data_IF_735298896530
#
_entry.id   IF_735298896530
#
_cell.length_a   1.000
_cell.length_b   1.000
_cell.length_c   1.000
_cell.angle_alpha   90.00
_cell.angle_beta   90.00
_cell.angle_gamma   90.00
#
_symmetry.space_group_name_H-M   'P 1'
#
loop_
_entity.id
_entity.type
_entity.pdbx_description
1 polymer ?
#
# COMPACT_ATOMS: atom_id res chain seq x y z
N UNK A 1 -31.55 -45.66 22.76
CA UNK A 1 -32.41 -46.24 22.61
C UNK A 1 -32.33 -45.32 20.80
N UNK A 2 -31.83 -46.19 20.14
CA UNK A 2 -31.20 -45.81 18.17
C UNK A 2 -32.99 -46.28 17.95
N UNK A 3 -32.96 -46.05 16.91
CA UNK A 3 -32.39 -47.22 15.70
C UNK A 3 -31.31 -46.36 14.13
N UNK A 4 -30.40 -47.60 14.09
CA UNK A 4 -30.25 -47.62 12.93
C UNK A 4 -30.61 -47.38 11.55
N UNK A 5 -30.11 -46.53 10.51
CA UNK A 5 -30.65 -46.69 9.38
C UNK A 5 -29.44 -47.06 8.26
N UNK A 6 -29.88 -48.37 7.58
CA UNK A 6 -29.37 -48.89 6.63
C UNK A 6 -28.50 -48.29 5.55
N UNK A 7 -27.21 -47.81 4.71
CA UNK A 7 -27.00 -48.12 3.72
C UNK A 7 -27.18 -49.18 2.26
N UNK A 8 -27.54 -48.40 1.43
CA UNK A 8 -27.35 -49.84 0.23
C UNK A 8 -26.37 -49.58 -0.74
N UNK A 9 -25.55 -50.52 -0.43
CA UNK A 9 -24.28 -51.00 -1.63
C UNK A 9 -25.22 -50.45 -2.77
N UNK A 10 -24.30 -49.90 -3.94
CA UNK A 10 -24.42 -50.47 -5.35
C UNK A 10 -23.40 -51.36 -5.83
N UNK A 11 -23.72 -52.52 -6.37
CA UNK A 11 -22.87 -53.41 -6.92
C UNK A 11 -22.64 -52.84 -8.39
N UNK A 12 -21.35 -52.56 -8.64
CA UNK A 12 -20.84 -52.31 -10.26
C UNK A 12 -20.43 -53.89 -11.11
N UNK A 13 -20.81 -54.52 -11.61
CA UNK A 13 -20.53 -55.30 -12.38
C UNK A 13 -19.64 -55.46 -13.49
N UNK A 14 -18.52 -55.91 -13.29
CA UNK A 14 -17.38 -55.98 -14.25
C UNK A 14 -17.60 -56.66 -15.81
N UNK A 15 -17.46 -56.43 -16.98
CA UNK A 15 -18.17 -56.78 -18.05
C UNK A 15 -16.62 -58.00 -18.35
N UNK A 16 -17.05 -59.33 -18.72
CA UNK A 16 -16.04 -60.28 -19.35
C UNK A 16 -15.29 -59.96 -20.53
N UNK A 17 -13.93 -60.57 -20.12
CA UNK A 17 -13.23 -60.81 -21.38
C UNK A 17 -13.51 -60.95 -22.54
N UNK A 18 -13.53 -60.49 -23.78
CA UNK A 18 -13.85 -60.80 -24.94
C UNK A 18 -12.52 -60.64 -25.71
N UNK A 19 -11.83 -62.00 -25.94
CA UNK A 19 -10.96 -62.38 -27.41
C UNK A 19 -11.10 -61.90 -28.69
N UNK A 20 -10.49 -61.08 -29.39
CA UNK A 20 -10.75 -60.45 -30.78
C UNK A 20 -9.63 -61.35 -31.34
N UNK A 21 -10.16 -61.20 -32.46
CA UNK A 21 -9.71 -62.06 -33.66
C UNK A 21 -8.62 -61.39 -34.47
N UNK A 22 -7.16 -61.93 -34.50
CA UNK A 22 -6.51 -61.18 -35.22
C UNK A 22 -7.02 -61.15 -37.04
N UNK A 23 -7.46 -60.41 -37.75
CA UNK A 23 -7.75 -59.87 -38.75
C UNK A 23 -6.66 -59.00 -39.32
N UNK A 24 -6.01 -59.87 -40.29
CA UNK A 24 -5.12 -59.06 -41.14
C UNK A 24 -6.09 -57.46 -42.21
N UNK A 25 -5.11 -56.34 -41.59
CA UNK A 25 -5.65 -54.90 -42.23
C UNK A 25 -4.65 -54.97 -43.28
N UNK A 26 -5.46 -54.95 -44.41
CA UNK A 26 -4.97 -54.20 -45.92
C UNK A 26 -3.87 -52.64 -46.11
N UNK A 27 -3.28 -52.87 -46.14
CA UNK A 27 -2.45 -50.93 -46.16
C UNK A 27 -2.78 -50.75 -46.95
N UNK A 28 -3.95 -49.71 -47.00
CA UNK A 28 -4.38 -48.46 -47.80
C UNK A 28 -3.19 -47.13 -47.76
N UNK A 29 -3.41 -46.55 -48.79
CA UNK A 29 -2.29 -45.28 -48.95
C UNK A 29 -2.70 -44.21 -47.69
N UNK A 30 -1.55 -43.87 -47.00
CA UNK A 30 -1.36 -42.54 -45.52
C UNK A 30 -1.82 -41.69 -46.29
N UNK A 31 -2.95 -41.43 -46.52
CA UNK A 31 -3.35 -39.77 -46.76
C UNK A 31 -2.56 -38.96 -45.33
N UNK A 32 -1.70 -37.78 -45.78
CA UNK A 32 -1.64 -36.63 -44.54
C UNK A 32 -3.02 -36.35 -44.03
N UNK A 33 -2.78 -36.68 -42.44
CA UNK A 33 -3.46 -36.35 -41.30
C UNK A 33 -3.29 -35.11 -41.19
N UNK A 34 -4.10 -33.72 -42.10
CA UNK A 34 -4.37 -32.76 -41.99
C UNK A 34 -4.54 -32.56 -40.56
N UNK A 35 -3.50 -32.00 -39.87
CA UNK A 35 -3.42 -31.66 -38.13
C UNK A 35 -4.50 -30.31 -38.36
N UNK A 36 -5.65 -30.79 -37.66
CA UNK A 36 -6.50 -29.45 -37.20
C UNK A 36 -5.80 -29.06 -36.00
N UNK A 37 -5.03 -27.75 -35.92
CA UNK A 37 -4.39 -26.57 -35.06
C UNK A 37 -6.35 -26.23 -34.80
N UNK A 38 -6.11 -27.17 -33.33
CA UNK A 38 -7.42 -26.52 -32.75
C UNK A 38 -7.17 -24.66 -32.51
N UNK A 39 -8.20 -23.95 -32.74
CA UNK A 39 -8.22 -23.09 -32.35
C UNK A 39 -7.71 -22.37 -30.69
N UNK A 40 -6.22 -21.94 -30.20
CA UNK A 40 -6.25 -21.26 -28.89
C UNK A 40 -7.48 -20.89 -28.26
N UNK A 41 -8.05 -21.36 -27.13
CA UNK A 41 -8.91 -20.95 -26.98
C UNK A 41 -8.18 -19.68 -25.70
N UNK A 42 -8.58 -18.62 -25.98
CA UNK A 42 -7.53 -17.32 -25.22
C UNK A 42 -7.47 -17.74 -23.88
N UNK A 43 -6.54 -17.71 -23.27
CA UNK A 43 -6.82 -17.97 -21.52
C UNK A 43 -7.97 -16.54 -21.29
N UNK A 44 -8.43 -17.28 -20.15
CA UNK A 44 -9.50 -16.32 -19.32
C UNK A 44 -9.01 -15.43 -18.36
N UNK A 45 -8.19 -16.12 -17.55
CA UNK A 45 -7.17 -14.99 -16.78
C UNK A 45 -6.80 -13.82 -17.74
N UNK A 46 -6.10 -14.51 -18.18
CA UNK A 46 -5.45 -13.07 -19.63
C UNK A 46 -6.66 -12.03 -19.89
N UNK A 47 -7.45 -12.44 -20.40
CA UNK A 47 -8.71 -11.51 -20.95
C UNK A 47 -8.81 -10.30 -19.65
N UNK A 48 -9.04 -11.31 -18.64
CA UNK A 48 -9.85 -10.54 -17.26
C UNK A 48 -8.97 -9.25 -17.31
N UNK A 49 -7.24 -9.84 -17.47
CA UNK A 49 -6.54 -8.67 -16.92
C UNK A 49 -6.81 -7.52 -18.04
N UNK A 50 -6.52 -7.93 -19.04
CA UNK A 50 -6.92 -6.59 -20.61
C UNK A 50 -8.53 -6.04 -20.20
N UNK A 51 -9.15 -6.68 -19.96
CA UNK A 51 -10.80 -5.97 -20.13
C UNK A 51 -10.30 -5.26 -18.58
N UNK A 52 -9.61 -5.43 -17.30
CA UNK A 52 -9.34 -4.71 -16.66
C UNK A 52 -8.89 -2.88 -16.94
N UNK A 53 -7.89 -3.54 -17.54
CA UNK A 53 -6.73 -2.39 -18.11
C UNK A 53 -7.66 -1.53 -18.82
N UNK A 54 -8.31 -2.23 -20.31
CA UNK A 54 -9.20 -1.12 -20.63
C UNK A 54 -10.62 -0.50 -19.90
N UNK A 55 -10.80 -1.14 -19.21
CA UNK A 55 -12.13 -0.20 -18.37
C UNK A 55 -11.24 0.84 -17.46
N UNK A 56 -10.07 0.51 -16.94
CA UNK A 56 -9.36 1.50 -16.15
C UNK A 56 -9.07 3.03 -17.69
N UNK A 57 -9.41 2.73 -18.69
CA UNK A 57 -8.61 3.65 -19.63
C UNK A 57 -7.64 3.87 -20.42
N UNK A 58 -6.31 2.34 -20.23
CA UNK A 58 -5.39 1.95 -20.83
C UNK A 58 -5.86 1.98 -22.29
N UNK A 59 -4.85 2.48 -22.74
CA UNK A 59 -4.70 2.70 -24.48
C UNK A 59 -4.72 1.06 -24.76
N UNK A 60 -5.69 0.74 -25.44
CA UNK A 60 -6.02 -0.64 -26.35
C UNK A 60 -4.22 -1.12 -27.07
N UNK A 61 -3.77 -0.59 -27.60
CA UNK A 61 -2.05 -0.89 -28.22
C UNK A 61 -1.36 -1.20 -27.47
N UNK A 62 -1.30 -0.24 -26.26
CA UNK A 62 -0.47 -0.67 -25.11
C UNK A 62 -0.86 -2.24 -24.04
N UNK A 63 -2.31 -2.27 -24.32
CA UNK A 63 -2.69 -3.56 -23.40
C UNK A 63 -2.77 -4.52 -24.10
N UNK A 64 -1.88 -4.57 -25.50
CA UNK A 64 -1.98 -6.14 -26.45
C UNK A 64 -0.43 -6.25 -25.92
N UNK A 65 0.83 -5.13 -25.97
CA UNK A 65 1.61 -5.22 -26.12
C UNK A 65 2.67 -5.71 -24.92
N UNK A 66 1.75 -5.05 -23.98
CA UNK A 66 2.23 -5.42 -22.51
C UNK A 66 2.15 -7.12 -21.88
N UNK A 67 2.75 -7.67 -21.48
CA UNK A 67 3.32 -8.74 -20.24
C UNK A 67 2.06 -9.00 -19.34
N UNK A 68 2.20 -9.94 -18.80
CA UNK A 68 1.17 -9.90 -17.48
C UNK A 68 1.51 -9.65 -16.80
N UNK A 69 2.82 -9.85 -16.18
CA UNK A 69 3.64 -9.30 -14.91
C UNK A 69 3.70 -7.70 -14.65
N UNK A 70 3.81 -7.40 -16.37
CA UNK A 70 3.83 -5.39 -15.85
C UNK A 70 2.39 -4.70 -15.87
N UNK A 71 1.32 -5.35 -16.57
CA UNK A 71 0.20 -5.07 -16.49
C UNK A 71 -0.01 -4.27 -14.88
N UNK A 72 0.07 -4.38 -13.69
CA UNK A 72 0.12 -3.87 -12.52
C UNK A 72 0.94 -2.21 -12.79
N UNK A 73 1.62 -2.49 -13.31
CA UNK A 73 2.87 -1.33 -13.68
C UNK A 73 1.67 0.40 -14.68
N UNK A 74 1.72 -0.42 -15.66
CA UNK A 74 0.26 0.33 -16.51
C UNK A 74 -0.94 0.27 -16.04
N UNK A 75 -1.59 -0.47 -15.18
CA UNK A 75 -2.67 0.06 -13.97
C UNK A 75 -2.21 1.54 -13.15
N UNK A 76 -1.33 1.11 -12.26
CA UNK A 76 -0.96 1.77 -11.27
C UNK A 76 -0.27 3.18 -12.04
N UNK A 77 -0.06 3.29 -13.35
CA UNK A 77 0.37 4.43 -13.90
C UNK A 77 -0.75 5.42 -14.33
N UNK A 78 -1.58 4.70 -15.18
CA UNK A 78 -2.83 4.84 -15.13
C UNK A 78 -4.05 5.78 -13.86
N UNK A 79 -4.21 4.86 -13.17
CA UNK A 79 -4.71 5.60 -11.98
C UNK A 79 -4.55 6.40 -10.81
N UNK A 80 -2.92 6.73 -10.99
CA UNK A 80 -2.47 7.93 -10.30
C UNK A 80 -2.24 9.07 -11.42
N UNK A 81 -1.52 9.01 -12.41
CA UNK A 81 -1.27 9.44 -13.10
C UNK A 81 -2.78 10.28 -14.90
N UNK A 82 -3.42 9.39 -14.88
CA UNK A 82 -4.14 9.24 -15.93
C UNK A 82 -3.74 9.30 -17.55
N UNK A 83 -3.73 10.74 -17.99
CA UNK A 83 -3.14 10.48 -19.50
C UNK A 83 -1.85 11.74 -19.14
N UNK A 84 -1.73 12.25 -18.07
CA UNK A 84 -0.28 12.97 -17.83
C UNK A 84 0.70 12.66 -18.14
N UNK A 85 1.75 13.31 -19.57
CA UNK A 85 3.03 13.02 -19.83
C UNK A 85 4.02 13.40 -18.72
N UNK A 86 5.60 12.43 -18.89
CA UNK A 86 5.93 13.09 -17.97
C UNK A 86 6.72 14.58 -18.48
N UNK A 87 7.36 15.28 -18.26
CA UNK A 87 8.30 16.37 -17.79
C UNK A 87 9.69 16.50 -17.63
N UNK A 88 10.49 17.88 -18.38
CA UNK A 88 11.61 17.57 -17.42
C UNK A 88 11.35 18.46 -16.22
N UNK A 89 12.41 18.32 -15.44
CA UNK A 89 12.26 19.58 -14.27
C UNK A 89 13.16 20.61 -14.32
N UNK A 90 13.30 21.09 -15.18
CA UNK A 90 13.59 22.39 -15.63
C UNK A 90 11.95 22.98 -16.11
N UNK A 91 11.95 22.02 -17.16
CA UNK A 91 10.05 22.90 -17.39
C UNK A 91 8.96 23.18 -16.02
N UNK A 92 9.22 21.91 -14.87
CA UNK A 92 8.69 21.94 -14.14
C UNK A 92 8.98 23.84 -13.49
N UNK A 93 9.84 23.56 -13.18
CA UNK A 93 11.06 24.94 -12.32
C UNK A 93 10.50 26.19 -13.27
N UNK A 94 10.37 26.15 -14.50
CA UNK A 94 10.24 27.89 -15.47
C UNK A 94 8.37 27.59 -15.41
N UNK A 95 7.61 26.45 -15.57
CA UNK A 95 6.33 26.81 -15.23
C UNK A 95 6.01 27.43 -13.61
N UNK A 96 6.30 26.81 -13.03
CA UNK A 96 6.49 27.21 -11.44
C UNK A 96 7.18 28.69 -11.36
N UNK A 97 7.86 29.56 -11.70
CA UNK A 97 8.19 30.27 -11.48
C UNK A 97 9.43 30.43 -10.65
N UNK A 98 10.41 29.52 -10.51
CA UNK A 98 11.47 28.74 -9.50
C UNK A 98 12.48 28.38 -10.26
N UNK A 99 13.77 28.74 -9.41
CA UNK A 99 14.88 28.34 -9.80
C UNK A 99 15.28 26.24 -9.59
N UNK A 100 16.04 26.17 -10.83
CA UNK A 100 15.83 24.29 -11.25
C UNK A 100 16.42 23.98 -9.94
N UNK A 101 17.28 24.65 -8.96
CA UNK A 101 17.88 23.70 -8.03
C UNK A 101 17.20 23.86 -6.71
N UNK A 102 16.22 24.79 -6.83
CA UNK A 102 15.62 24.73 -5.43
C UNK A 102 14.06 23.90 -5.91
N UNK A 103 14.18 23.63 -7.29
CA UNK A 103 12.85 22.66 -7.10
C UNK A 103 13.54 21.24 -6.97
N UNK A 104 14.90 20.85 -7.22
CA UNK A 104 15.62 19.93 -7.31
C UNK A 104 15.78 19.70 -5.66
N UNK A 105 16.30 20.48 -4.80
CA UNK A 105 16.48 20.13 -3.82
C UNK A 105 15.15 20.13 -2.74
N UNK A 106 14.10 20.37 -3.47
CA UNK A 106 13.02 20.21 -3.01
C UNK A 106 12.16 19.13 -2.96
N UNK A 107 12.53 18.43 -4.17
CA UNK A 107 11.92 17.69 -4.53
C UNK A 107 12.39 16.26 -3.03
N UNK A 108 14.18 16.42 -3.46
CA UNK A 108 14.86 15.32 -2.59
C UNK A 108 14.69 15.32 -1.17
N UNK A 109 14.01 16.14 -0.94
CA UNK A 109 13.60 16.68 0.78
C UNK A 109 12.09 15.98 0.93
N UNK A 110 11.42 15.97 -0.42
CA UNK A 110 10.16 15.07 -0.66
C UNK A 110 10.71 13.65 -0.18
N UNK A 111 12.02 12.94 -0.70
CA UNK A 111 12.10 11.80 -0.62
C UNK A 111 12.34 11.21 -2.26
N UNK A 112 12.13 12.27 -3.28
CA UNK A 112 12.31 11.50 -4.69
C UNK A 112 13.45 11.51 -4.94
N UNK A 113 13.78 10.55 -5.82
CA UNK A 113 15.22 11.03 -6.38
C UNK A 113 15.15 11.78 -7.34
N UNK A 114 16.69 12.44 -7.36
CA UNK A 114 17.22 13.14 -8.48
C UNK A 114 16.72 12.82 -9.90
N UNK A 115 16.05 13.66 -10.53
CA UNK A 115 15.66 13.25 -11.93
C UNK A 115 16.52 13.18 -12.83
N UNK A 116 17.88 14.05 -12.76
CA UNK A 116 18.45 14.74 -14.19
C UNK A 116 17.89 15.25 -14.96
N UNK A 117 18.04 14.63 -15.92
CA UNK A 117 17.65 15.80 -17.30
C UNK A 117 16.44 14.57 -17.62
N UNK A 118 15.78 13.71 -17.41
CA UNK A 118 15.37 12.81 -17.98
C UNK A 118 13.81 13.26 -17.50
N UNK A 119 12.55 13.24 -18.75
CA UNK A 119 11.37 13.91 -17.87
C UNK A 119 10.67 13.07 -17.40
N UNK A 120 11.05 12.94 -16.03
CA UNK A 120 9.84 11.80 -15.13
C UNK A 120 9.14 12.86 -14.04
N UNK A 121 9.44 14.35 -13.86
CA UNK A 121 8.28 14.97 -13.78
C UNK A 121 6.48 14.98 -14.22
N UNK A 122 5.56 15.49 -13.05
CA UNK A 122 4.43 15.24 -13.89
C UNK A 122 3.59 16.98 -13.97
N UNK A 123 3.16 17.09 -14.85
CA UNK A 123 2.68 18.18 -15.34
C UNK A 123 2.03 18.89 -14.22
N UNK A 124 1.32 17.48 -13.25
CA UNK A 124 0.29 18.06 -11.96
C UNK A 124 1.89 18.88 -11.00
N UNK A 125 2.61 18.52 -10.99
CA UNK A 125 3.71 19.01 -9.63
C UNK A 125 3.83 20.46 -10.25
N UNK A 126 3.57 20.74 -11.49
CA UNK A 126 3.48 22.76 -11.54
C UNK A 126 2.79 23.16 -10.87
N UNK A 127 1.65 22.89 -10.07
CA UNK A 127 1.32 23.50 -9.00
C UNK A 127 1.28 23.42 -7.85
N UNK A 128 2.32 21.78 -7.42
CA UNK A 128 2.72 22.32 -6.32
C UNK A 128 3.85 22.81 -6.17
N UNK A 129 4.87 22.80 -7.44
CA UNK A 129 5.99 24.14 -7.11
C UNK A 129 5.44 25.01 -7.27
N UNK A 130 4.15 25.50 -8.00
CA UNK A 130 3.82 27.25 -7.08
C UNK A 130 3.09 27.13 -6.29
N UNK A 131 2.17 26.33 -5.28
CA UNK A 131 2.36 26.48 -3.90
C UNK A 131 4.13 26.32 -3.13
N UNK A 132 4.79 25.88 -3.49
CA UNK A 132 6.12 26.13 -2.94
C UNK A 132 6.66 27.63 -3.01
N UNK A 133 6.82 27.86 -4.24
CA UNK A 133 7.01 29.41 -4.49
C UNK A 133 6.29 30.18 -3.75
N UNK A 134 4.96 30.91 -3.73
CA UNK A 134 4.49 31.60 -3.14
C UNK A 134 4.28 31.67 -1.12
N UNK A 135 5.11 30.16 -0.57
CA UNK A 135 5.21 30.11 0.85
C UNK A 135 6.46 30.62 0.49
N UNK A 136 7.35 30.63 -0.39
CA UNK A 136 8.76 30.60 0.11
C UNK A 136 8.60 32.38 -0.36
N UNK A 137 8.15 33.06 -1.46
CA UNK A 137 7.68 34.46 -1.04
C UNK A 137 7.36 35.05 0.57
N UNK A 138 6.29 33.87 0.98
CA UNK A 138 5.79 34.63 2.17
C UNK A 138 6.49 34.39 3.50
N UNK A 139 7.22 33.21 3.78
CA UNK A 139 7.66 32.87 4.98
C UNK A 139 9.21 32.55 4.96
N UNK A 140 9.98 32.87 3.69
CA UNK A 140 11.25 32.40 3.45
C UNK A 140 11.90 31.15 2.76
N UNK A 141 12.90 30.91 1.82
CA UNK A 141 13.12 29.59 2.10
C UNK A 141 13.42 28.08 2.81
N UNK A 142 14.56 28.83 3.96
CA UNK A 142 14.89 27.79 4.62
C UNK A 142 13.45 27.45 5.03
N UNK A 143 12.59 28.07 5.72
CA UNK A 143 11.22 27.22 6.39
C UNK A 143 10.38 26.38 5.57
N UNK A 144 10.08 27.14 4.56
CA UNK A 144 9.47 26.01 3.12
C UNK A 144 10.19 24.81 3.04
N UNK A 145 11.17 24.67 2.47
CA UNK A 145 12.52 24.09 2.99
C UNK A 145 11.99 22.81 3.80
N UNK A 146 12.47 23.74 5.01
CA UNK A 146 12.07 22.89 6.01
C UNK A 146 10.71 21.98 6.32
N UNK A 147 9.73 22.77 5.84
CA UNK A 147 8.17 21.85 6.19
C UNK A 147 8.15 20.96 4.69
N UNK A 148 8.86 21.23 3.71
CA UNK A 148 8.74 20.26 2.72
C UNK A 148 9.31 18.52 2.87
N UNK A 149 10.49 18.85 3.96
CA UNK A 149 11.61 17.71 4.62
C UNK A 149 10.25 17.06 5.10
N UNK A 150 9.25 17.71 6.67
CA UNK A 150 8.61 17.45 7.05
C UNK A 150 7.43 16.49 5.95
N UNK A 151 7.12 16.85 5.50
CA UNK A 151 5.90 16.33 4.51
C UNK A 151 6.16 15.27 3.98
N UNK A 152 7.31 15.57 3.28
CA UNK A 152 7.91 14.14 2.71
C UNK A 152 8.35 12.94 3.41
N UNK A 153 8.67 12.82 4.33
CA UNK A 153 8.73 12.34 5.57
C UNK A 153 7.23 11.07 6.11
N UNK A 154 6.55 12.26 6.00
CA UNK A 154 4.94 11.64 6.51
C UNK A 154 4.70 11.20 5.19
N UNK A 155 4.60 11.65 4.04
CA UNK A 155 3.83 11.13 2.71
C UNK A 155 4.63 9.80 2.37
N UNK A 156 6.36 9.72 2.95
CA UNK A 156 6.80 8.11 2.59
C UNK A 156 6.28 6.97 3.52
N UNK A 157 6.19 7.34 5.16
CA UNK A 157 5.94 6.54 5.94
C UNK A 157 4.10 6.19 5.50
N UNK A 158 3.56 6.97 5.41
CA UNK A 158 2.19 7.04 4.71
C UNK A 158 1.72 5.63 3.60
N UNK A 159 2.84 6.05 2.26
CA UNK A 159 2.82 5.04 1.11
C UNK A 159 3.42 3.90 1.61
N UNK A 160 4.61 3.23 2.57
CA UNK A 160 4.78 2.30 3.00
C UNK A 160 4.11 1.79 3.93
N UNK A 161 3.03 2.22 4.53
CA UNK A 161 2.15 1.60 4.96
C UNK A 161 0.91 1.06 4.48
N UNK A 162 0.50 1.77 3.71
CA UNK A 162 -0.54 1.47 2.63
C UNK A 162 -0.22 0.24 2.13
N UNK A 163 1.24 0.19 1.72
CA UNK A 163 1.62 -1.06 0.82
C UNK A 163 1.64 -1.89 1.71
N UNK A 164 1.93 -2.23 3.00
CA UNK A 164 2.60 -3.13 4.14
C UNK A 164 1.11 -3.54 4.30
N UNK A 165 -0.02 -3.01 4.09
CA UNK A 165 -1.62 -3.81 4.40
C UNK A 165 -1.69 -4.74 2.96
N UNK A 166 -1.64 -4.37 2.02
CA UNK A 166 -1.93 -5.17 0.84
C UNK A 166 -0.54 -6.62 0.93
N UNK A 167 0.51 -6.29 1.17
CA UNK A 167 1.35 -6.98 1.84
C UNK A 167 1.19 -8.49 2.74
N UNK A 168 1.06 -7.73 3.72
CA UNK A 168 0.05 -8.80 5.13
C UNK A 168 -1.14 -9.57 4.32
N UNK A 169 -2.09 -8.79 3.61
CA UNK A 169 -3.27 -9.13 3.11
C UNK A 169 -2.70 -10.61 2.20
N UNK A 170 -1.94 -10.36 1.23
CA UNK A 170 -1.45 -11.83 0.79
C UNK A 170 -0.86 -13.12 1.99
N UNK A 171 0.09 -12.51 2.75
CA UNK A 171 1.02 -13.35 3.40
C UNK A 171 -0.22 -14.01 3.73
N UNK A 172 -0.80 -13.71 4.98
CA UNK A 172 -2.43 -14.32 5.31
C UNK A 172 -2.75 -15.44 4.60
N UNK A 173 -2.82 -15.62 2.96
CA UNK A 173 -3.20 -17.03 2.19
C UNK A 173 -2.25 -18.08 2.65
N UNK A 174 -1.36 -17.66 3.19
CA UNK A 174 0.26 -18.64 3.13
C UNK A 174 0.01 -19.65 1.91
N UNK A 175 0.25 -20.82 1.83
CA UNK A 175 0.22 -21.61 0.52
C UNK A 175 -1.02 -21.52 -0.52
N UNK A 176 -1.88 -20.72 -0.21
CA UNK A 176 -2.57 -20.48 -0.96
C UNK A 176 -2.49 -19.25 -1.50
N UNK A 177 -1.34 -18.75 -1.35
CA UNK A 177 -1.49 -17.17 -1.66
C UNK A 177 -1.15 -17.54 -3.38
N UNK A 178 -1.93 -15.85 -3.91
CA UNK A 178 -1.89 -16.33 -5.73
C UNK A 178 -0.34 -16.16 -6.21
N UNK A 179 -0.21 -16.82 -7.58
CA UNK A 179 0.93 -16.79 -8.08
C UNK A 179 0.49 -16.18 -9.85
N UNK A 180 0.84 -15.78 -10.06
CA UNK A 180 1.12 -15.37 -12.00
C UNK A 180 -0.15 -15.23 -12.57
N UNK A 181 -0.93 -14.70 -13.21
CA UNK A 181 -2.02 -14.08 -13.41
C UNK A 181 -2.81 -13.54 -12.05
N UNK A 182 -3.07 -14.69 -11.43
CA UNK A 182 -4.17 -14.49 -10.19
C UNK A 182 -3.27 -13.49 -9.40
N UNK A 183 -1.99 -13.48 -9.10
CA UNK A 183 -1.28 -12.26 -8.41
C UNK A 183 -1.68 -11.09 -8.85
N UNK A 184 -1.50 -11.35 -10.45
CA UNK A 184 -1.66 -10.21 -11.36
C UNK A 184 -2.98 -9.34 -10.85
N UNK A 185 -3.71 -9.84 -10.70
CA UNK A 185 -5.26 -9.78 -11.00
C UNK A 185 -5.48 -9.34 -9.21
N UNK A 186 -5.19 -10.21 -8.20
CA UNK A 186 -4.69 -9.56 -6.66
C UNK A 186 -4.00 -8.46 -6.54
N UNK A 187 -3.10 -7.82 -7.29
CA UNK A 187 -2.57 -6.47 -7.15
C UNK A 187 -3.32 -5.62 -8.14
N UNK A 188 -4.58 -5.97 -8.90
CA UNK A 188 -5.27 -4.86 -9.96
C UNK A 188 -6.15 -4.67 -8.50
N UNK A 189 -7.05 -5.39 -7.84
CA UNK A 189 -7.94 -5.22 -6.79
C UNK A 189 -7.29 -3.95 -5.34
N UNK A 190 -5.77 -4.23 -5.30
CA UNK A 190 -5.37 -3.62 -4.24
C UNK A 190 -4.93 -2.21 -4.76
N UNK A 191 -4.60 -2.30 -6.05
CA UNK A 191 -4.32 -0.61 -6.86
C UNK A 191 -5.53 0.10 -7.10
N UNK A 192 -7.13 -0.38 -6.74
CA UNK A 192 -7.95 -0.49 -7.57
C UNK A 192 -8.54 0.42 -6.21
N UNK A 193 -8.40 -0.29 -5.15
CA UNK A 193 -8.36 -0.42 -3.65
C UNK A 193 -8.26 1.56 -2.95
N UNK A 194 -7.00 1.23 -3.43
CA UNK A 194 -5.73 3.02 -3.29
C UNK A 194 -6.36 4.30 -3.63
N UNK A 195 -7.24 3.80 -4.79
CA UNK A 195 -7.92 5.33 -5.34
C UNK A 195 -8.22 6.13 -4.36
N UNK A 196 -9.38 5.55 -3.34
CA UNK A 196 -9.30 6.21 -2.32
C UNK A 196 -8.70 7.50 -1.31
N UNK A 197 -7.10 6.51 -1.07
CA UNK A 197 -6.39 7.09 -0.42
C UNK A 197 -5.86 8.02 -0.01
N UNK A 198 -5.66 9.16 -1.46
CA UNK A 198 -5.61 10.84 -1.80
C UNK A 198 -6.43 11.57 -0.93
N UNK A 199 -7.84 10.97 -1.08
CA UNK A 199 -9.17 11.81 -0.84
C UNK A 199 -9.06 11.79 1.03
N UNK A 200 -8.94 10.39 1.36
CA UNK A 200 -8.44 10.50 2.95
C UNK A 200 -7.50 11.11 3.47
N UNK A 201 -6.64 11.33 2.47
CA UNK A 201 -5.18 11.98 3.24
C UNK A 201 -5.88 13.35 3.18
N UNK A 202 -6.57 13.74 2.12
CA UNK A 202 -7.30 14.76 1.94
C UNK A 202 -7.42 15.79 3.27
N UNK A 203 -8.86 14.74 3.75
CA UNK A 203 -9.49 14.72 4.82
C UNK A 203 -9.16 14.80 5.90
N UNK A 204 -8.33 13.94 6.28
CA UNK A 204 -7.29 13.91 7.58
C UNK A 204 -6.48 14.86 7.62
N UNK A 205 -5.87 15.53 6.43
CA UNK A 205 -5.03 16.34 6.77
C UNK A 205 -6.14 17.69 7.25
N UNK A 206 -6.96 17.72 6.41
CA UNK A 206 -7.63 18.99 7.00
C UNK A 206 -8.12 19.12 8.35
N UNK A 207 -8.97 17.95 9.07
CA UNK A 207 -9.27 17.58 10.65
C UNK A 207 -7.61 17.81 11.22
N UNK A 208 -6.61 17.33 10.53
CA UNK A 208 -5.70 17.47 11.85
C UNK A 208 -4.90 18.93 11.61
N UNK A 209 -5.18 19.95 10.76
CA UNK A 209 -4.81 21.56 10.50
C UNK A 209 -6.08 22.18 11.49
N UNK A 210 -6.90 21.65 11.49
CA UNK A 210 -8.10 22.47 11.93
C UNK A 210 -7.79 21.97 13.80
N UNK A 211 -7.60 21.09 14.12
CA UNK A 211 -6.85 20.78 15.30
C UNK A 211 -5.66 21.29 15.68
N UNK A 212 -4.87 21.68 15.07
CA UNK A 212 -3.56 22.26 15.41
C UNK A 212 -3.66 23.74 15.48
N UNK A 213 -4.66 24.24 14.40
CA UNK A 213 -5.09 25.86 14.74
C UNK A 213 -5.48 25.98 15.66
N UNK A 214 -6.04 25.12 16.82
CA UNK A 214 -6.97 25.13 17.70
C UNK A 214 -6.00 25.34 19.06
N UNK A 215 -4.68 24.40 18.62
CA UNK A 215 -4.28 24.97 19.48
C UNK A 215 -3.20 26.14 19.89
N UNK A 216 -2.87 26.65 18.60
CA UNK A 216 -2.62 28.02 18.72
C UNK A 216 -2.99 29.14 18.67
N UNK A 217 -4.59 28.89 19.00
CA UNK A 217 -5.59 30.24 19.42
C UNK A 217 -5.60 30.70 20.72
N UNK A 218 -4.41 30.25 21.61
CA UNK A 218 -4.00 30.76 22.33
C UNK A 218 -2.14 31.49 22.38
N UNK A 219 -2.33 32.77 22.06
CA UNK A 219 -1.24 33.33 22.29
C UNK A 219 0.09 33.20 21.44
N UNK A 220 -0.31 34.10 19.99
CA UNK A 220 0.86 33.70 18.87
C UNK A 220 1.83 33.77 19.28
N UNK A 221 3.03 32.84 18.94
CA UNK A 221 4.82 33.30 19.70
C UNK A 221 5.31 32.71 21.43
N UNK A 222 4.11 32.38 22.24
CA UNK A 222 4.67 31.83 23.38
C UNK A 222 5.14 30.86 23.02
N UNK A 223 6.13 30.73 23.90
CA UNK A 223 7.02 29.07 23.73
C UNK A 223 6.05 27.91 24.85
N UNK A 224 5.68 26.95 23.97
CA UNK A 224 4.97 26.13 25.49
C UNK A 224 5.83 24.94 25.70
N UNK A 225 5.57 24.97 26.95
CA UNK A 225 5.96 23.83 27.61
C UNK A 225 5.36 22.72 27.03
N UNK A 226 6.15 21.16 26.83
CA UNK A 226 5.18 20.15 26.45
C UNK A 226 5.93 19.21 27.19
N UNK A 227 5.49 17.91 27.44
CA UNK A 227 6.30 16.66 27.96
C UNK A 227 6.55 15.82 26.82
N UNK A 228 7.30 15.23 27.01
CA UNK A 228 7.46 14.31 26.29
C UNK A 228 7.96 12.86 27.04
N UNK A 229 7.17 11.88 26.81
CA UNK A 229 7.19 10.77 27.14
C UNK A 229 7.46 9.28 26.28
N UNK A 230 8.17 8.60 26.93
CA UNK A 230 8.41 7.11 26.35
C UNK A 230 8.29 6.06 26.86
N UNK A 231 7.33 5.09 26.47
CA UNK A 231 7.52 3.74 27.14
C UNK A 231 7.53 2.63 25.92
N UNK A 232 8.27 1.70 26.74
CA UNK A 232 9.06 0.73 25.68
C UNK A 232 8.16 -0.81 26.31
N UNK A 233 7.60 -2.06 25.79
CA UNK A 233 7.54 -3.17 26.42
C UNK A 233 8.32 -3.74 26.59
N UNK A 234 8.66 -4.40 28.03
CA UNK A 234 9.83 -4.51 28.59
C UNK A 234 9.76 -6.29 28.06
N UNK A 235 10.79 -6.75 27.47
CA UNK A 235 11.14 -8.13 27.08
C UNK A 235 10.73 -8.81 25.80
N UNK A 236 10.00 -7.47 25.12
CA UNK A 236 9.73 -7.71 23.53
C UNK A 236 10.75 -8.54 22.77
N UNK A 237 11.76 -8.28 23.10
CA UNK A 237 12.80 -9.18 21.93
C UNK A 237 13.43 -10.10 22.81
N UNK A 238 12.93 -10.86 23.58
CA UNK A 238 13.27 -12.00 24.48
C UNK A 238 11.85 -12.81 24.11
N UNK A 239 10.50 -11.97 23.61
CA UNK A 239 9.45 -12.76 23.56
C UNK A 239 9.60 -12.68 22.15
N UNK A 240 9.95 -12.12 21.33
CA UNK A 240 10.02 -12.20 19.87
C UNK A 240 10.56 -13.33 19.44
N UNK A 241 12.12 -13.76 19.83
CA UNK A 241 12.90 -14.45 19.51
C UNK A 241 12.63 -16.03 20.04
N UNK A 242 11.59 -15.62 20.51
CA UNK A 242 10.55 -17.33 21.52
C UNK A 242 10.24 -17.62 20.59
N UNK A 243 8.77 -16.66 20.31
CA UNK A 243 7.79 -16.71 19.76
C UNK A 243 7.61 -16.81 18.33
N UNK A 244 8.78 -15.50 17.96
CA UNK A 244 8.18 -15.39 16.72
C UNK A 244 7.76 -14.01 16.25
N UNK A 245 7.89 -13.05 14.94
CA UNK A 245 7.13 -11.72 14.86
C UNK A 245 5.73 -11.98 14.42
N UNK A 246 5.20 -12.68 13.96
CA UNK A 246 3.96 -13.12 13.76
C UNK A 246 2.83 -13.38 14.86
N UNK A 247 3.98 -13.65 16.34
CA UNK A 247 2.91 -13.94 17.34
C UNK A 247 2.95 -12.52 18.28
N UNK A 248 3.84 -11.81 18.11
CA UNK A 248 3.84 -10.27 18.62
C UNK A 248 3.65 -9.37 18.03
N UNK A 249 2.90 -9.32 16.83
CA UNK A 249 2.53 -8.24 15.87
C UNK A 249 1.38 -8.26 16.25
N UNK A 250 0.22 -8.83 16.87
CA UNK A 250 -0.80 -8.56 17.46
C UNK A 250 -1.09 -7.71 18.79
N UNK A 251 -0.03 -8.10 19.65
CA UNK A 251 0.62 -7.66 21.33
C UNK A 251 0.79 -6.05 20.97
N UNK A 252 1.37 -5.88 19.70
CA UNK A 252 2.14 -4.48 19.12
C UNK A 252 1.02 -3.87 18.79
N UNK A 253 0.56 -4.23 17.78
CA UNK A 253 -1.16 -3.56 16.93
C UNK A 253 -1.72 -2.91 18.55
N UNK A 254 -2.23 -3.88 19.61
CA UNK A 254 -3.10 -3.31 20.75
C UNK A 254 -2.35 -2.70 21.14
N UNK A 255 -1.09 -2.58 21.89
CA UNK A 255 -0.39 -1.55 22.07
C UNK A 255 -0.52 -0.35 22.30
N UNK A 256 0.03 -0.07 20.68
CA UNK A 256 -0.23 1.17 19.60
C UNK A 256 -1.40 1.60 19.51
N UNK A 257 -2.28 1.00 19.59
CA UNK A 257 -3.83 1.66 19.70
C UNK A 257 -4.10 2.27 20.94
N UNK A 258 -3.78 1.19 22.04
CA UNK A 258 -3.65 2.29 23.74
C UNK A 258 -3.02 3.31 23.54
N UNK A 259 -1.58 3.46 23.01
CA UNK A 259 -0.95 4.41 23.25
C UNK A 259 -1.71 5.80 22.39
N UNK A 260 -2.40 5.56 21.42
CA UNK A 260 -3.10 6.27 20.34
C UNK A 260 -4.11 7.35 20.96
N UNK A 261 -4.78 6.17 21.66
CA UNK A 261 -5.78 6.81 22.69
C UNK A 261 -5.96 7.28 23.87
N UNK A 262 -4.97 6.64 24.50
CA UNK A 262 -4.38 7.48 26.34
C UNK A 262 -3.65 9.02 25.65
N UNK A 263 -2.69 8.80 24.67
CA UNK A 263 -2.59 10.18 24.52
C UNK A 263 -3.50 11.34 24.18
N UNK A 264 -4.41 10.81 23.40
CA UNK A 264 -5.43 12.04 22.45
C UNK A 264 -6.48 11.91 23.75
N UNK A 265 -6.78 10.80 24.43
CA UNK A 265 -7.87 11.09 26.16
C UNK A 265 -6.81 12.05 27.16
N UNK A 266 -5.98 12.84 26.98
CA UNK A 266 -5.11 13.52 27.69
C UNK A 266 -4.54 14.61 26.87
N UNK A 267 -5.16 15.09 25.73
CA UNK A 267 -4.65 16.73 25.35
C UNK A 267 -3.71 16.44 24.52
N UNK A 268 -2.76 14.98 24.17
CA UNK A 268 -1.96 14.70 23.93
C UNK A 268 -1.66 14.16 22.24
N UNK A 269 -0.63 13.63 22.14
CA UNK A 269 -0.52 12.73 20.69
C UNK A 269 0.75 11.99 20.88
N UNK A 270 0.98 10.72 19.87
CA UNK A 270 1.94 10.08 19.49
C UNK A 270 2.61 10.67 18.70
N UNK A 271 4.19 10.82 18.53
CA UNK A 271 4.73 11.64 17.70
C UNK A 271 5.29 10.22 16.90
N UNK A 272 5.94 9.05 17.27
CA UNK A 272 5.97 8.15 16.31
C UNK A 272 6.19 7.01 17.39
N UNK A 273 6.22 5.56 16.60
CA UNK A 273 5.94 4.17 16.99
C UNK A 273 7.78 3.87 16.75
N UNK A 274 8.81 2.93 17.63
CA UNK A 274 10.03 2.67 17.41
C UNK A 274 10.36 1.24 18.03
N UNK A 275 9.71 0.21 16.61
CA UNK A 275 9.38 -1.18 17.05
C UNK A 275 8.60 -1.30 18.26
N UNK A 276 8.65 -1.87 19.02
CA UNK A 276 7.95 -1.82 20.41
C UNK A 276 8.45 -0.21 21.72
N UNK A 277 8.65 0.75 21.30
CA UNK A 277 8.39 1.77 21.99
C UNK A 277 7.43 2.62 21.04
N UNK A 278 6.81 3.02 22.11
CA UNK A 278 6.19 4.50 21.93
C UNK A 278 6.60 6.08 22.30
N UNK A 279 6.84 6.93 21.41
CA UNK A 279 7.09 8.02 21.91
C UNK A 279 6.19 9.18 21.61
N UNK A 280 5.55 10.11 22.83
CA UNK A 280 4.33 10.91 22.80
C UNK A 280 4.36 12.43 23.25
N UNK A 281 4.03 13.12 22.80
CA UNK A 281 3.74 14.55 23.20
C UNK A 281 2.54 14.40 24.36
N UNK A 282 2.70 15.54 25.61
CA UNK A 282 1.70 15.92 25.99
C UNK A 282 2.06 16.82 26.85
N UNK A 283 0.25 17.97 27.07
CA UNK A 283 0.87 19.66 27.21
C UNK A 283 1.46 19.54 28.56
N UNK A 284 1.24 18.76 29.62
CA UNK A 284 2.09 18.92 30.63
C UNK A 284 2.33 17.41 31.17
N UNK A 285 2.88 17.71 32.22
CA UNK A 285 4.09 16.23 33.20
C UNK A 285 2.83 15.16 33.38
N UNK A 286 2.00 15.81 34.66
CA UNK A 286 0.71 15.20 35.02
C UNK A 286 0.19 14.52 33.50
N UNK A 287 -0.36 15.19 32.44
CA UNK A 287 -0.60 14.30 31.02
C UNK A 287 0.25 13.54 30.83
N UNK A 288 1.36 13.35 31.05
CA UNK A 288 2.30 12.27 29.86
C UNK A 288 2.36 11.31 31.61
N UNK A 289 2.20 11.72 32.64
CA UNK A 289 2.31 10.61 33.62
C UNK A 289 1.43 9.71 33.57
N UNK A 290 -0.12 10.38 33.13
CA UNK A 290 -1.67 9.36 33.01
C UNK A 290 -1.27 8.52 31.60
N UNK A 291 -0.67 8.93 30.66
CA UNK A 291 -0.62 8.14 29.67
C UNK A 291 0.30 6.66 29.80
N UNK A 292 1.41 7.12 30.51
CA UNK A 292 2.64 5.70 30.56
C UNK A 292 1.98 5.29 31.58
N UNK A 293 1.02 5.24 32.97
CA UNK A 293 0.54 4.94 33.97
C UNK A 293 -0.55 4.27 33.51
N UNK A 294 -1.50 4.89 32.33
CA UNK A 294 -2.39 3.99 31.83
C UNK A 294 -2.27 3.05 30.81
N UNK A 295 -0.83 3.05 29.89
CA UNK A 295 -0.23 2.40 29.38
C UNK A 295 0.51 0.65 30.39
N UNK A 296 0.91 1.54 30.82
CA UNK A 296 1.39 -0.21 32.19
C UNK A 296 0.01 -0.74 32.49
N UNK A 297 -0.76 -0.32 32.95
CA UNK A 297 -2.05 -0.88 33.38
C UNK A 297 -3.03 -1.78 32.20
N UNK A 298 -3.06 -1.39 31.40
CA UNK A 298 -3.70 -2.30 29.94
C UNK A 298 -2.87 -3.12 29.73
N UNK A 299 -1.32 -3.41 29.62
CA UNK A 299 -0.85 -4.41 29.60
C UNK A 299 -0.46 -5.22 30.61
N UNK A 300 -0.85 -4.60 31.60
CA UNK A 300 -1.23 -5.79 33.10
C UNK A 300 -2.41 -6.35 32.93
N UNK A 301 -3.38 -5.77 32.27
CA UNK A 301 -4.47 -6.20 32.36
C UNK A 301 -4.89 -7.28 30.91
N UNK A 302 -3.87 -7.25 29.85
CA UNK A 302 -4.15 -8.24 28.89
C UNK A 302 -3.44 -9.33 29.42
#
# INVERSE_FOLDING_TARGET
MAPDAVEPALDVATPDDATLDDGALDDGPTGDAATIELPVVPDPTRNRIKLRLMLAGVDPAKVDEVEDIEAPGLLRQRLLWGDDQPIALEEVAQQAGLDVEVCRRARMLMGLPDPGDEPVCRTMEVETFRGLAAGIELYGEDAILQFTRVLGSAMATIAEGSLSVFGRHLARRGDEAPEGDEYVLAAFDALESFRIVPEVLGVVAKLQFDLAADRLNGEPGRTRWAAIGFVDLTGSTRTTSRLGDDAMAPALTRFEEWAAQLAVANDGRVVKYIGDEVMYLAPDLPAAARVATGLIQRVADD
#
